data_IF_149525706642
#
_entry.id   IF_149525706642
#
_cell.length_a   1.000
_cell.length_b   1.000
_cell.length_c   1.000
_cell.angle_alpha   90.00
_cell.angle_beta   90.00
_cell.angle_gamma   90.00
#
_symmetry.space_group_name_H-M   'P 1'
#
loop_
_entity.id
_entity.type
_entity.pdbx_description
1 polymer ?
#
# COMPACT_ATOMS: atom_id res chain seq x y z
N UNK A 1 14.08 -14.10 3.56
CA UNK A 1 13.79 -14.03 5.30
C UNK A 1 11.97 -13.87 4.29
N UNK A 2 11.76 -13.79 3.59
CA UNK A 2 10.30 -14.15 3.11
C UNK A 2 9.81 -15.64 2.27
N UNK A 3 11.06 -16.17 2.68
CA UNK A 3 11.30 -17.52 0.99
C UNK A 3 9.86 -18.14 1.63
N UNK A 4 9.05 -18.77 2.58
CA UNK A 4 8.18 -19.22 2.51
C UNK A 4 7.05 -18.47 1.37
N UNK A 5 6.70 -17.55 1.33
CA UNK A 5 5.65 -16.68 0.69
C UNK A 5 5.92 -17.26 -0.65
N UNK A 6 7.43 -17.60 -1.33
CA UNK A 6 7.76 -18.11 -2.75
C UNK A 6 7.19 -19.77 -2.64
N UNK A 7 6.79 -20.34 -1.31
CA UNK A 7 6.31 -21.93 -1.85
C UNK A 7 4.97 -21.60 -1.47
N UNK A 8 4.02 -20.83 -1.48
CA UNK A 8 2.65 -20.59 -1.77
C UNK A 8 2.54 -20.63 -3.02
N UNK A 9 1.08 -21.33 -3.21
CA UNK A 9 0.48 -21.08 -4.39
C UNK A 9 0.23 -20.29 -5.46
N UNK A 10 0.78 -20.43 -6.48
CA UNK A 10 0.62 -19.28 -7.19
C UNK A 10 -0.83 -18.15 -7.03
N UNK A 11 -1.88 -18.83 -7.02
CA UNK A 11 -3.53 -17.71 -6.85
C UNK A 11 -3.30 -17.45 -5.83
N UNK A 12 -2.70 -17.76 -4.40
CA UNK A 12 -2.49 -17.38 -2.76
C UNK A 12 -1.58 -15.98 -2.79
N UNK A 13 -0.57 -15.95 -3.68
CA UNK A 13 0.47 -14.34 -3.93
C UNK A 13 -0.25 -13.55 -4.45
N UNK A 14 -0.87 -14.22 -5.80
CA UNK A 14 -1.29 -12.99 -6.66
C UNK A 14 -2.92 -12.67 -5.70
N UNK A 15 -3.68 -13.08 -4.68
CA UNK A 15 -4.85 -12.46 -4.45
C UNK A 15 -4.42 -11.54 -3.28
N UNK A 16 -2.96 -11.93 -2.31
CA UNK A 16 -2.52 -11.00 -1.50
C UNK A 16 -1.72 -10.01 -1.95
N UNK A 17 -1.67 -9.66 -3.08
CA UNK A 17 -1.01 -8.65 -4.06
C UNK A 17 -2.04 -7.96 -3.96
N UNK A 18 -3.19 -8.44 -4.37
CA UNK A 18 -4.32 -7.46 -4.77
C UNK A 18 -4.93 -7.03 -3.93
N UNK A 19 -5.13 -7.61 -2.58
CA UNK A 19 -5.46 -7.31 -1.45
C UNK A 19 -4.60 -5.93 -1.27
N UNK A 20 -3.35 -6.35 -0.80
CA UNK A 20 -2.68 -5.58 -0.54
C UNK A 20 -2.30 -3.66 -1.25
N UNK A 21 -2.81 -4.20 -2.63
CA UNK A 21 -2.44 -3.05 -3.60
C UNK A 21 -3.91 -2.17 -2.99
N UNK A 22 -4.86 -2.70 -3.06
CA UNK A 22 -6.46 -2.03 -2.96
C UNK A 22 -6.29 -1.48 -1.31
N UNK A 23 -5.62 -1.85 -0.73
CA UNK A 23 -5.38 -1.45 0.85
C UNK A 23 -4.09 -0.36 1.02
N UNK A 24 -2.90 -0.41 -0.06
CA UNK A 24 -2.26 0.63 -0.31
C UNK A 24 -2.75 1.74 -1.01
N UNK A 25 -4.19 1.77 -2.13
CA UNK A 25 -4.93 2.43 -2.76
C UNK A 25 -5.71 3.32 -1.63
N UNK A 26 -6.16 2.46 -0.88
CA UNK A 26 -6.97 3.29 -0.18
C UNK A 26 -6.76 4.17 0.84
N UNK A 27 -5.14 3.85 1.24
CA UNK A 27 -4.50 4.53 2.88
C UNK A 27 -3.75 5.30 1.79
N UNK A 28 -3.13 5.60 0.84
CA UNK A 28 -2.14 6.12 0.08
C UNK A 28 -3.18 7.58 -0.27
N UNK A 29 -4.51 7.12 -0.74
CA UNK A 29 -5.68 8.18 -1.27
C UNK A 29 -6.67 8.46 -0.30
N UNK A 30 -6.10 8.05 0.89
CA UNK A 30 -6.95 8.50 2.33
C UNK A 30 -6.89 10.21 2.04
N UNK A 31 -7.88 10.81 1.30
CA UNK A 31 -7.64 12.36 0.83
C UNK A 31 -8.95 12.27 0.47
N UNK A 32 -9.87 13.11 1.52
CA UNK A 32 -11.09 12.99 0.57
C UNK A 32 -10.90 13.89 -0.40
N UNK A 33 -11.27 13.57 -1.51
CA UNK A 33 -11.79 13.84 -2.88
C UNK A 33 -13.48 13.75 -3.42
N UNK A 34 -13.28 15.47 -4.06
CA UNK A 34 -14.33 15.30 -5.18
C UNK A 34 -14.30 14.61 -6.46
N UNK A 35 -15.30 14.52 -6.57
CA UNK A 35 -15.43 13.22 -7.44
C UNK A 35 -15.09 13.49 -9.03
N UNK A 36 -14.39 14.89 -9.30
CA UNK A 36 -14.49 14.85 -10.30
C UNK A 36 -12.59 14.13 -9.94
N UNK A 37 -11.95 14.36 -9.17
CA UNK A 37 -10.83 14.03 -8.88
C UNK A 37 -10.56 12.50 -8.53
N UNK A 38 -11.60 11.48 -8.85
CA UNK A 38 -11.65 10.27 -8.53
C UNK A 38 -11.37 9.52 -9.55
N UNK A 39 -11.67 10.04 -10.70
CA UNK A 39 -11.74 9.49 -11.85
C UNK A 39 -10.36 9.27 -12.43
N UNK A 40 -9.26 10.88 -12.67
CA UNK A 40 -7.95 10.40 -12.55
C UNK A 40 -7.24 9.21 -11.67
N UNK A 41 -7.39 9.69 -10.42
CA UNK A 41 -6.73 8.37 -9.65
C UNK A 41 -7.31 7.31 -10.04
N UNK A 42 -8.62 6.70 -10.32
CA UNK A 42 -8.73 5.18 -11.15
C UNK A 42 -8.19 5.36 -12.25
N UNK A 43 -7.82 6.24 -13.32
CA UNK A 43 -7.02 5.76 -14.18
C UNK A 43 -5.33 5.25 -13.53
N UNK A 44 -4.58 6.64 -13.09
CA UNK A 44 -4.04 6.03 -12.46
C UNK A 44 -3.60 4.78 -11.76
N UNK A 45 -4.78 4.08 -10.99
CA UNK A 45 -4.84 2.77 -10.64
C UNK A 45 -4.79 2.01 -11.39
N UNK A 46 -5.23 2.22 -12.93
CA UNK A 46 -5.84 0.99 -13.64
C UNK A 46 -4.16 0.70 -14.48
N UNK A 47 -3.26 2.17 -14.54
CA UNK A 47 -2.02 2.37 -14.93
C UNK A 47 -0.96 1.33 -14.15
N UNK A 48 -1.16 1.52 -12.96
CA UNK A 48 -0.31 1.18 -11.47
C UNK A 48 -0.73 -0.40 -11.36
N UNK A 49 -2.13 -0.84 -11.45
CA UNK A 49 -2.20 -2.32 -11.79
C UNK A 49 -1.28 -3.00 -12.86
N UNK A 50 -1.51 -2.12 -13.88
CA UNK A 50 -0.70 -2.75 -15.47
C UNK A 50 0.73 -2.91 -15.05
N UNK A 51 1.75 -2.04 -14.71
CA UNK A 51 2.95 -1.53 -14.30
C UNK A 51 3.02 -2.90 -13.11
N UNK A 52 2.34 -3.25 -12.04
CA UNK A 52 2.24 -4.59 -11.30
C UNK A 52 2.84 -5.57 -11.81
N UNK A 53 1.53 -5.61 -12.96
CA UNK A 53 1.73 -7.18 -13.58
C UNK A 53 3.06 -6.84 -14.31
N UNK A 54 3.39 -6.69 -15.06
CA UNK A 54 4.88 -6.34 -15.55
C UNK A 54 5.63 -6.66 -15.05
N UNK A 55 5.79 -5.78 -13.58
CA UNK A 55 7.55 -6.08 -12.66
C UNK A 55 6.86 -7.56 -12.30
N UNK A 56 5.82 -7.71 -11.87
CA UNK A 56 5.86 -9.83 -11.28
C UNK A 56 6.18 -10.32 -12.84
N UNK A 57 6.20 -9.99 -13.86
CA UNK A 57 7.13 -10.86 -14.50
C UNK A 57 8.46 -10.81 -14.77
N UNK A 58 8.85 -9.81 -14.54
CA UNK A 58 10.60 -9.76 -14.07
C UNK A 58 11.06 -10.40 -12.67
N UNK A 59 9.90 -11.25 -12.48
CA UNK A 59 10.80 -11.85 -10.99
C UNK A 59 11.00 -11.11 -10.18
N UNK A 60 10.49 -9.64 -9.85
CA UNK A 60 11.07 -9.09 -8.74
C UNK A 60 10.16 -9.09 -7.92
N UNK A 61 10.61 -8.77 -6.67
CA UNK A 61 10.08 -8.88 -4.90
C UNK A 61 8.85 -7.81 -4.95
N UNK A 62 8.23 -8.03 -5.46
CA UNK A 62 7.21 -6.75 -5.47
C UNK A 62 6.28 -7.10 -4.39
N UNK A 63 6.25 -8.11 -3.88
CA UNK A 63 5.59 -8.06 -2.49
C UNK A 63 6.42 -7.72 -1.33
N UNK A 64 7.49 -7.75 -1.38
CA UNK A 64 8.11 -7.26 -0.26
C UNK A 64 8.11 -5.86 -0.44
N UNK A 65 8.10 -5.50 -1.38
CA UNK A 65 8.18 -3.49 -1.45
C UNK A 65 6.95 -3.30 -1.21
N UNK A 66 5.84 -3.78 -1.13
CA UNK A 66 4.57 -3.25 -0.79
C UNK A 66 4.83 -3.58 0.52
N UNK A 67 4.98 -4.65 1.34
CA UNK A 67 5.01 -4.57 2.91
C UNK A 67 5.93 -4.22 3.25
N UNK A 68 7.19 -3.59 2.74
CA UNK A 68 8.16 -1.91 3.14
C UNK A 68 6.93 -0.82 3.04
N UNK A 69 6.11 -0.60 2.08
CA UNK A 69 5.50 0.50 2.10
C UNK A 69 4.21 0.25 2.82
N UNK A 70 3.57 -0.35 3.34
CA UNK A 70 2.54 -0.56 3.96
C UNK A 70 2.99 -0.46 5.89
N UNK A 71 4.20 -1.27 5.78
CA UNK A 71 5.31 -0.68 7.78
C UNK A 71 6.03 0.67 7.20
N UNK A 72 6.22 1.53 6.16
CA UNK A 72 6.19 2.64 6.41
C UNK A 72 5.32 3.87 6.83
N UNK A 73 3.84 3.31 5.68
CA UNK A 73 2.74 4.40 5.71
C UNK A 73 2.63 4.08 7.04
N UNK A 74 2.22 2.84 7.97
CA UNK A 74 1.79 2.81 9.63
C UNK A 74 2.53 3.43 10.41
N UNK A 75 4.06 3.22 9.68
CA UNK A 75 4.88 4.16 10.89
C UNK A 75 4.34 5.58 11.02
N UNK A 76 4.39 5.96 9.45
CA UNK A 76 4.58 7.58 9.50
C UNK A 76 3.01 7.77 10.06
N UNK A 77 2.11 7.18 10.12
CA UNK A 77 0.50 7.56 10.52
C UNK A 77 1.05 7.25 12.16
N UNK A 78 1.67 6.79 12.79
CA UNK A 78 1.88 6.46 13.87
C UNK A 78 3.06 7.59 14.48
N UNK A 79 4.23 8.40 13.42
CA UNK A 79 4.78 9.09 13.77
C UNK A 79 3.48 10.78 14.15
N UNK A 80 3.21 11.19 12.77
CA UNK A 80 2.32 12.19 12.75
C UNK A 80 1.75 12.33 14.25
N UNK A 81 0.90 11.06 14.35
CA UNK A 81 -0.18 10.78 15.28
C UNK A 81 0.92 11.40 17.27
N UNK A 82 1.68 10.67 17.36
CA UNK A 82 2.56 11.11 18.15
C UNK A 82 3.39 12.07 18.36
N UNK A 83 3.43 12.78 17.25
CA UNK A 83 4.45 13.99 16.98
C UNK A 83 3.68 15.35 17.47
N UNK A 84 2.30 15.25 17.59
CA UNK A 84 1.78 16.31 18.29
C UNK A 84 2.30 16.36 20.23
N UNK A 85 3.55 17.03 20.51
CA UNK A 85 3.08 17.25 21.58
C UNK A 85 1.80 17.19 22.35
N UNK A 86 1.12 16.76 23.40
CA UNK A 86 0.01 17.48 24.49
C UNK A 86 1.24 18.07 25.18
N UNK A 87 0.57 19.48 24.51
CA UNK A 87 0.81 20.54 25.26
C UNK A 87 -0.41 20.88 25.80
N UNK A 88 -0.51 20.40 27.21
CA UNK A 88 -1.37 20.57 28.33
C UNK A 88 -2.69 19.85 27.98
N UNK A 89 -3.06 18.67 29.12
CA UNK A 89 -3.04 19.18 30.24
C UNK A 89 -3.14 17.62 30.99
N UNK A 90 -1.81 18.13 31.89
CA UNK A 90 -1.74 17.04 33.37
C UNK A 90 -2.58 18.07 34.17
N UNK A 91 -3.10 18.22 34.63
CA UNK A 91 -4.08 19.01 35.92
C UNK A 91 -3.52 17.88 37.13
#
# INVERSE_FOLDING_TARGET
>A
MFDWINELPGYIRYLIILVLAGIIYQTAFARRLPLLKTIAVYIALAVGCWLLLIFQIMRFPIIEAMLITIVLIIVTRLRLMVGKPKQSKQD
#
